data_IF_438906570339
#
_entry.id   IF_438906570339
#
_cell.length_a   1.000
_cell.length_b   1.000
_cell.length_c   1.000
_cell.angle_alpha   90.00
_cell.angle_beta   90.00
_cell.angle_gamma   90.00
#
_symmetry.space_group_name_H-M   'P 1'
#
loop_
_entity.id
_entity.type
_entity.pdbx_description
1 polymer ?
#
# COMPACT_ATOMS: atom_id res chain seq x y z
N UNK A 1 73.44 3.18 -6.35
CA UNK A 1 72.47 3.37 -6.74
C UNK A 1 71.30 2.76 -6.04
N UNK A 2 69.75 3.05 -6.37
CA UNK A 2 68.84 2.32 -5.72
C UNK A 2 68.22 1.86 -5.99
N UNK A 3 67.58 0.56 -5.86
CA UNK A 3 65.84 0.21 -5.98
C UNK A 3 65.48 -1.03 -5.10
N UNK A 4 64.35 -1.49 -4.43
CA UNK A 4 63.49 -0.36 -4.34
C UNK A 4 62.77 -1.40 -3.59
N UNK A 5 62.09 -0.65 -1.99
CA UNK A 5 60.99 -1.19 -0.86
C UNK A 5 60.07 -1.21 -1.63
N UNK A 6 59.54 -2.49 -1.83
CA UNK A 6 58.07 -2.65 -2.68
C UNK A 6 57.30 -2.67 -0.94
N UNK A 7 56.33 -1.52 -1.22
CA UNK A 7 55.34 -1.03 0.08
C UNK A 7 54.56 -1.93 -0.37
N UNK A 8 53.59 -3.36 0.05
CA UNK A 8 52.20 -3.59 -0.31
C UNK A 8 51.52 -2.59 0.68
N UNK A 9 50.50 -2.38 -0.52
CA UNK A 9 49.23 -1.62 0.25
C UNK A 9 47.88 -2.89 0.51
N UNK A 10 47.49 -3.13 1.23
CA UNK A 10 46.66 -3.87 1.66
C UNK A 10 45.35 -2.97 1.39
N UNK A 11 44.51 -3.13 0.47
CA UNK A 11 43.17 -2.33 0.42
C UNK A 11 42.28 -3.23 1.41
N UNK A 12 42.32 -2.15 2.21
CA UNK A 12 40.76 -2.83 3.47
C UNK A 12 39.50 -2.67 2.70
N UNK A 13 38.82 -3.87 2.41
CA UNK A 13 37.48 -3.46 1.27
C UNK A 13 36.42 -3.65 2.77
N UNK A 14 35.92 -2.41 3.07
CA UNK A 14 34.32 -2.47 4.24
C UNK A 14 34.01 -2.35 3.09
N UNK A 15 33.35 -3.82 3.80
CA UNK A 15 31.70 -4.22 3.10
C UNK A 15 30.54 -2.98 4.18
N UNK A 16 30.02 -2.38 3.24
CA UNK A 16 29.05 -1.92 3.94
C UNK A 16 27.65 -2.14 3.43
N UNK A 17 27.41 -3.24 4.42
CA UNK A 17 25.93 -3.79 4.74
C UNK A 17 25.40 -2.71 4.63
N UNK A 18 24.58 -2.55 3.62
CA UNK A 18 23.16 -2.02 3.15
C UNK A 18 21.96 -2.41 3.50
N UNK A 19 21.43 -2.99 4.61
CA UNK A 19 20.71 -2.81 5.09
C UNK A 19 19.67 -2.26 4.36
N UNK A 20 18.57 -3.03 3.69
CA UNK A 20 17.41 -2.14 3.19
C UNK A 20 16.37 -2.06 4.54
N UNK A 21 16.33 -0.71 4.79
CA UNK A 21 15.05 -1.02 6.10
C UNK A 21 13.93 -1.15 5.37
N UNK A 22 13.56 -2.49 5.75
CA UNK A 22 12.00 -3.10 5.39
C UNK A 22 11.08 -2.09 5.49
N UNK A 23 10.46 -1.24 5.20
CA UNK A 23 9.42 -0.53 5.62
C UNK A 23 8.83 -0.89 6.21
N UNK A 24 7.78 -1.63 6.86
CA UNK A 24 7.21 -2.09 7.78
C UNK A 24 5.70 -1.85 6.96
N UNK A 25 5.09 -3.01 6.02
CA UNK A 25 4.07 -2.64 5.16
C UNK A 25 3.12 -2.19 6.16
N UNK A 26 2.36 -2.11 5.97
CA UNK A 26 0.63 -1.91 6.27
C UNK A 26 -0.45 -2.87 6.69
N UNK A 27 0.18 -4.07 5.85
CA UNK A 27 -0.27 -5.27 5.73
C UNK A 27 0.28 -6.35 6.12
N UNK A 28 -0.79 -7.42 6.28
CA UNK A 28 0.13 -8.94 6.34
C UNK A 28 -0.84 -9.80 5.67
N UNK A 29 -0.24 -10.51 4.46
CA UNK A 29 -1.07 -11.72 3.19
C UNK A 29 -0.06 -12.64 3.25
N UNK A 30 -1.01 -14.15 3.15
CA UNK A 30 -0.73 -15.54 3.02
C UNK A 30 -1.17 -15.74 2.19
N UNK A 31 -0.46 -16.98 1.07
CA UNK A 31 -1.63 -17.00 0.07
C UNK A 31 -2.12 -16.17 -1.58
N UNK A 32 -1.54 -15.37 -1.10
CA UNK A 32 -2.06 -13.79 -1.87
C UNK A 32 -3.60 -13.47 -1.55
N UNK A 33 -4.48 -14.10 -0.64
CA UNK A 33 -5.44 -13.64 -0.57
C UNK A 33 -5.95 -13.65 0.97
N UNK A 34 -5.06 -14.35 2.13
CA UNK A 34 -5.65 -14.07 3.35
C UNK A 34 -5.03 -13.42 4.07
N UNK A 35 -5.91 -12.37 4.77
CA UNK A 35 -5.04 -10.97 5.46
C UNK A 35 -5.34 -10.90 6.69
N UNK A 36 -4.11 -10.22 7.31
CA UNK A 36 -4.45 -9.95 8.64
C UNK A 36 -6.19 -9.24 9.27
N UNK A 37 -6.57 -9.31 10.56
CA UNK A 37 -7.25 -8.65 10.89
C UNK A 37 -7.70 -7.22 10.47
N UNK A 38 -6.79 -6.66 10.82
CA UNK A 38 -6.79 -4.63 10.08
C UNK A 38 -6.94 -4.85 8.95
N UNK A 39 -6.11 -5.46 8.05
CA UNK A 39 -6.38 -5.41 6.78
C UNK A 39 -7.77 -5.84 6.10
N UNK A 40 -8.16 -6.84 6.60
CA UNK A 40 -9.72 -7.44 6.82
C UNK A 40 -10.80 -6.14 6.00
N UNK A 41 -10.64 -5.51 8.12
CA UNK A 41 -11.79 -4.03 7.66
C UNK A 41 -11.39 -3.36 7.11
N UNK A 42 -10.18 -3.03 6.46
CA UNK A 42 -9.88 -2.24 5.53
C UNK A 42 -10.80 -2.63 3.97
N UNK A 43 -10.85 -4.26 3.81
CA UNK A 43 -11.77 -4.71 2.51
C UNK A 43 -13.07 -4.38 3.00
N UNK A 44 -13.29 -4.52 4.45
CA UNK A 44 -15.06 -4.53 4.66
C UNK A 44 -15.42 -2.95 4.68
N UNK A 45 -14.46 -2.10 4.75
CA UNK A 45 -15.17 -0.78 4.51
C UNK A 45 -15.01 -0.14 3.45
N UNK A 46 -14.19 -0.73 2.53
CA UNK A 46 -14.42 -0.84 1.19
C UNK A 46 -15.34 -1.32 0.55
N UNK A 47 -16.25 -2.40 1.08
CA UNK A 47 -17.46 -3.30 0.22
C UNK A 47 -18.55 -2.17 1.23
N UNK A 48 -18.48 -1.54 1.94
CA UNK A 48 -19.77 -0.96 2.80
C UNK A 48 -19.94 0.04 2.15
N UNK A 49 -18.89 1.09 1.85
CA UNK A 49 -18.38 2.27 1.27
C UNK A 49 -19.17 2.35 -0.49
N UNK A 50 -19.25 1.13 -0.80
CA UNK A 50 -19.61 1.00 -2.21
C UNK A 50 -18.53 1.52 -3.28
N UNK A 51 -17.07 1.44 -2.75
CA UNK A 51 -16.56 1.87 -4.37
C UNK A 51 -15.94 1.70 -5.12
N UNK A 52 -16.34 0.13 -5.10
CA UNK A 52 -16.42 -0.49 -6.65
C UNK A 52 -17.43 -0.05 -7.75
N UNK A 53 -18.20 1.05 -7.17
CA UNK A 53 -19.08 1.07 -8.09
C UNK A 53 -18.56 2.36 -9.09
N UNK A 54 -17.12 2.91 -8.74
CA UNK A 54 -16.33 4.21 -9.33
C UNK A 54 -15.23 3.30 -9.76
N UNK A 55 -14.48 2.82 -8.92
CA UNK A 55 -13.41 2.19 -8.96
C UNK A 55 -13.14 0.82 -9.56
N UNK A 56 -14.22 -0.08 -9.73
CA UNK A 56 -14.47 -1.40 -10.38
C UNK A 56 -14.19 -2.53 -8.83
N UNK A 57 -14.71 -3.43 -9.01
CA UNK A 57 -14.78 -4.61 -8.10
C UNK A 57 -13.30 -5.50 -8.17
N UNK A 58 -12.37 -5.14 -8.96
CA UNK A 58 -10.92 -5.51 -8.57
C UNK A 58 -9.91 -4.33 -8.48
N UNK A 59 -10.56 -2.71 -8.20
CA UNK A 59 -9.87 -1.75 -8.30
C UNK A 59 -9.04 -1.27 -9.54
N UNK A 60 -9.18 -1.52 -10.25
CA UNK A 60 -8.47 -1.56 -11.73
C UNK A 60 -8.78 -0.07 -12.41
N UNK A 61 -10.33 0.48 -11.86
CA UNK A 61 -10.88 1.83 -12.41
C UNK A 61 -12.00 1.25 -13.16
N UNK A 62 -12.86 2.18 -13.47
CA UNK A 62 -14.20 2.18 -14.04
C UNK A 62 -14.22 3.67 -14.41
N UNK A 63 -15.12 4.15 -13.79
CA UNK A 63 -15.87 5.71 -13.79
C UNK A 63 -14.58 6.50 -13.25
N UNK A 64 -13.80 5.89 -11.97
CA UNK A 64 -12.95 6.64 -11.12
C UNK A 64 -11.60 5.68 -11.74
N UNK A 65 -10.50 6.20 -11.53
CA UNK A 65 -9.13 5.90 -11.72
C UNK A 65 -9.58 4.59 -10.94
N UNK A 66 -8.34 3.92 -11.74
CA UNK A 66 -7.04 2.80 -11.04
C UNK A 66 -6.76 3.12 -9.67
N UNK A 67 -7.02 2.28 -8.85
CA UNK A 67 -6.30 2.80 -7.38
C UNK A 67 -5.62 1.39 -7.33
N UNK A 68 -5.53 0.10 -7.76
CA UNK A 68 -3.87 -0.61 -7.93
C UNK A 68 -2.83 0.38 -8.71
N UNK A 69 -3.36 0.95 -9.47
CA UNK A 69 -1.93 1.88 -9.82
C UNK A 69 -1.99 3.28 -9.54
N UNK A 70 -2.69 4.19 -8.77
CA UNK A 70 -2.80 5.18 -8.09
C UNK A 70 -1.97 5.09 -6.75
N UNK A 71 -2.27 4.04 -5.77
CA UNK A 71 -1.37 4.24 -4.76
C UNK A 71 -0.28 3.19 -4.75
N UNK A 72 0.59 3.84 -6.20
CA UNK A 72 1.69 3.31 -5.86
C UNK A 72 2.35 4.61 -6.18
N UNK A 73 2.20 5.50 -6.64
CA UNK A 73 2.69 6.75 -6.42
C UNK A 73 1.77 7.71 -5.04
N UNK A 74 0.58 7.72 -5.20
CA UNK A 74 0.23 8.39 -3.90
C UNK A 74 0.53 8.25 -2.41
N UNK A 75 1.00 8.90 -1.80
CA UNK A 75 1.23 8.74 -0.11
C UNK A 75 0.11 8.36 0.44
N UNK A 76 0.31 8.12 1.69
CA UNK A 76 -1.21 7.69 2.89
C UNK A 76 -1.80 9.59 2.75
N UNK A 77 -1.29 10.07 3.22
CA UNK A 77 -1.87 11.31 3.46
C UNK A 77 -2.42 12.12 2.83
N UNK A 78 -2.03 11.98 1.33
CA UNK A 78 -3.21 12.03 -0.48
C UNK A 78 -3.99 11.63 -0.34
N UNK A 79 -3.57 10.10 0.30
CA UNK A 79 -4.95 9.23 0.42
C UNK A 79 -5.94 9.21 1.46
N UNK A 80 -5.56 10.20 2.40
CA UNK A 80 -6.67 10.00 3.33
C UNK A 80 -7.10 11.52 3.26
N UNK A 81 -6.51 12.55 2.58
CA UNK A 81 -6.87 13.89 2.08
C UNK A 81 -8.08 13.73 1.24
N UNK A 82 -7.84 12.58 -0.12
CA UNK A 82 -8.33 12.58 -1.12
C UNK A 82 -9.94 11.68 -1.15
N UNK A 83 -9.52 11.11 0.18
CA UNK A 83 -11.01 10.02 0.52
C UNK A 83 -11.61 10.99 1.64
N UNK A 84 -11.31 11.57 2.60
CA UNK A 84 -12.04 12.63 3.78
C UNK A 84 -12.64 13.59 2.70
N UNK A 85 -11.87 14.56 2.14
CA UNK A 85 -12.52 15.98 1.35
C UNK A 85 -13.20 15.11 -0.32
N UNK A 86 -12.61 14.25 -0.77
CA UNK A 86 -12.76 13.77 -2.10
C UNK A 86 -13.01 14.74 -3.39
N UNK A 87 -13.30 14.52 -4.32
CA UNK A 87 -12.92 15.52 -5.51
C UNK A 87 -14.10 15.77 -6.05
N UNK A 88 -14.81 16.72 -5.69
CA UNK A 88 -16.22 16.39 -5.92
C UNK A 88 -16.45 17.19 -7.48
N UNK A 89 -15.64 17.99 -8.44
CA UNK A 89 -15.18 18.31 -9.53
C UNK A 89 -15.06 17.37 -10.68
N UNK A 90 -14.74 16.28 -9.74
CA UNK A 90 -14.31 14.93 -10.85
C UNK A 90 -15.67 13.72 -10.30
N UNK A 91 -16.88 13.99 -9.23
CA UNK A 91 -17.61 13.28 -9.16
C UNK A 91 -17.64 11.85 -7.97
N UNK A 92 -16.15 12.22 -7.23
CA UNK A 92 -15.65 11.75 -6.05
C UNK A 92 -16.54 12.32 -4.97
N UNK A 93 -17.45 11.83 -3.95
CA UNK A 93 -18.05 11.96 -2.76
C UNK A 93 -17.04 12.40 -1.72
N UNK A 94 -17.10 13.22 -1.08
CA UNK A 94 -16.60 13.11 0.00
C UNK A 94 -16.80 12.12 1.23
N UNK A 95 -15.75 11.36 2.14
CA UNK A 95 -16.44 10.16 2.86
C UNK A 95 -16.08 11.23 4.32
N UNK A 96 -15.84 12.19 4.82
CA UNK A 96 -15.44 13.13 6.18
C UNK A 96 -16.42 12.52 6.93
N UNK A 97 -17.45 12.31 6.75
CA UNK A 97 -18.66 12.32 7.49
C UNK A 97 -19.13 10.41 7.66
N UNK A 98 -18.05 9.91 6.97
CA UNK A 98 -18.93 8.31 6.95
C UNK A 98 -17.81 7.84 8.19
N UNK A 99 -18.59 7.19 9.26
CA UNK A 99 -18.05 6.40 10.42
C UNK A 99 -17.11 5.60 9.98
N UNK A 100 -17.98 4.41 8.95
CA UNK A 100 -17.64 3.25 7.93
C UNK A 100 -16.05 3.38 7.54
N UNK A 101 -16.27 4.51 6.98
CA UNK A 101 -14.77 5.02 6.11
C UNK A 101 -13.67 5.49 7.26
N UNK A 102 -13.95 6.91 7.88
CA UNK A 102 -13.44 7.15 8.96
C UNK A 102 -12.47 6.52 10.04
N UNK A 103 -13.21 5.88 10.13
CA UNK A 103 -12.86 4.91 11.64
C UNK A 103 -11.84 3.67 11.10
N UNK A 104 -11.80 3.40 9.89
CA UNK A 104 -11.27 1.67 9.18
C UNK A 104 -10.44 2.85 8.61
N UNK A 105 -9.86 3.50 7.85
CA UNK A 105 -9.24 4.96 7.29
C UNK A 105 -8.29 4.28 6.95
N UNK A 106 -7.38 3.64 7.56
CA UNK A 106 -6.24 3.56 7.74
C UNK A 106 -5.76 1.52 7.45
N UNK A 107 -6.87 0.91 7.56
CA UNK A 107 -6.79 -0.25 7.04
C UNK A 107 -7.79 -0.53 5.64
N UNK A 108 -8.15 0.60 5.21
CA UNK A 108 -8.17 0.79 3.77
C UNK A 108 -7.68 1.04 3.00
N UNK A 109 -6.56 2.01 3.51
CA UNK A 109 -5.38 2.28 3.15
C UNK A 109 -4.15 0.71 2.71
N UNK A 110 -4.54 0.45 3.71
CA UNK A 110 -3.92 -0.67 4.00
C UNK A 110 -3.85 -1.87 3.03
N UNK A 111 -5.51 -2.68 3.25
CA UNK A 111 -5.72 -3.60 1.60
C UNK A 111 -5.61 -2.76 0.71
N UNK A 112 -6.04 -1.64 0.26
CA UNK A 112 -5.76 -1.23 -1.08
C UNK A 112 -4.31 -0.98 -1.69
N UNK A 113 -3.48 -0.39 -0.67
CA UNK A 113 -1.84 -0.66 -0.98
C UNK A 113 -1.58 -1.99 -1.17
N UNK A 114 -2.21 -2.85 -0.47
CA UNK A 114 -1.76 -4.39 -0.23
C UNK A 114 -2.16 -4.94 -2.19
N UNK A 115 -3.39 -4.12 -2.00
CA UNK A 115 -3.91 -4.54 -3.63
C UNK A 115 -2.86 -3.58 -4.77
N UNK A 116 -2.68 -2.94 -4.66
CA UNK A 116 -1.61 -1.84 -5.71
C UNK A 116 -0.07 -2.39 -5.36
N UNK A 117 0.33 -3.21 -4.55
CA UNK A 117 1.88 -3.74 -4.08
C UNK A 117 1.86 -5.24 -5.22
N UNK A 118 0.79 -5.65 -5.54
CA UNK A 118 0.44 -7.08 -5.31
C UNK A 118 0.40 -7.95 -5.00
N UNK A 119 0.81 -7.78 -3.53
CA UNK A 119 0.50 -8.80 -2.14
C UNK A 119 -0.88 -9.29 -2.38
N UNK A 120 -1.78 -8.61 -2.42
CA UNK A 120 -3.21 -9.02 -2.60
C UNK A 120 -3.10 -9.34 -4.04
N UNK A 121 -3.12 -10.29 -4.20
CA UNK A 121 -3.90 -10.76 -5.69
C UNK A 121 -5.05 -10.81 -5.99
N UNK A 122 -6.25 -10.86 -5.29
CA UNK A 122 -7.83 -10.79 -5.77
C UNK A 122 -8.57 -9.75 -4.61
N UNK A 123 -9.62 -9.24 -5.29
CA UNK A 123 -10.29 -8.32 -4.02
C UNK A 123 -10.70 -8.96 -3.07
N UNK A 124 -11.62 -10.00 -3.40
CA UNK A 124 -12.30 -10.77 -2.16
C UNK A 124 -11.08 -11.66 -1.48
N UNK A 125 -11.18 -10.85 -0.36
CA UNK A 125 -10.12 -11.55 1.07
C UNK A 125 -10.64 -12.51 1.93
N UNK A 126 -9.78 -13.45 2.66
CA UNK A 126 -9.97 -13.65 3.17
C UNK A 126 -9.37 -13.83 4.85
N UNK A 127 -9.79 -13.14 5.98
CA UNK A 127 -9.18 -13.10 7.30
C UNK A 127 -8.05 -14.41 8.00
N UNK A 128 -7.16 -14.11 7.88
CA UNK A 128 -6.03 -15.27 8.64
C UNK A 128 -6.61 -15.96 9.49
N UNK A 129 -6.91 -17.31 9.78
CA UNK A 129 -7.26 -18.08 11.17
C UNK A 129 -8.61 -17.71 11.35
N UNK A 130 -9.22 -17.94 10.08
CA UNK A 130 -10.92 -17.51 10.32
C UNK A 130 -11.91 -18.41 8.85
#
# INVERSE_FOLDING_TARGET
MPLSKSLAVACAALLVSFGAAAQDKPYTVQDGYKVDAETMKGFRAWRQAACDRCHGANQEGMVGPSLVNSLKTLTKEEFVKTVRDGRLDKGMQSFGNSPAVMNNIDQLYAYLKGRSDGAITRAKVEEIGK
#
